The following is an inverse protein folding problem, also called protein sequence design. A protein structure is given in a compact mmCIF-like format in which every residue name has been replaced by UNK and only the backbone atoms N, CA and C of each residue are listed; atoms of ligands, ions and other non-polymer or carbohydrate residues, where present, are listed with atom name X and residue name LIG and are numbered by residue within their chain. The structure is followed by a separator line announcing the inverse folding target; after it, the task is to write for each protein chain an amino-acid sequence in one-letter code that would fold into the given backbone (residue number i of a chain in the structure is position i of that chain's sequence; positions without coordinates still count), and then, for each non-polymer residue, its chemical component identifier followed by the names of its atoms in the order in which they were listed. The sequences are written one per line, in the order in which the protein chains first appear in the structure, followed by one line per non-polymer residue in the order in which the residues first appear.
data_IF_759057156013
#
_entry.id   IF_759057156013
#
_cell.length_a   1.000
_cell.length_b   1.000
_cell.length_c   1.000
_cell.angle_alpha   90.00
_cell.angle_beta   90.00
_cell.angle_gamma   90.00
#
_symmetry.space_group_name_H-M   'P 1'
#
loop_
_entity.id
_entity.type
_entity.pdbx_description
1 polymer ?
#
# COMPACT_ATOMS: atom_id res chain seq x y z
N UNK A 1 2.55 37.34 10.87
CA UNK A 1 4.24 37.40 10.15
C UNK A 1 5.34 36.42 10.83
N UNK A 2 5.54 36.40 12.21
CA UNK A 2 6.37 35.36 12.71
C UNK A 2 6.29 33.57 12.27
N UNK A 3 5.01 33.44 12.60
CA UNK A 3 4.99 32.20 12.19
C UNK A 3 5.28 31.88 10.74
N UNK A 4 5.11 32.47 9.77
CA UNK A 4 5.43 32.00 8.05
C UNK A 4 6.94 32.44 8.32
N UNK A 5 7.48 33.43 8.78
CA UNK A 5 9.09 33.64 8.58
C UNK A 5 9.50 32.16 9.79
N UNK A 6 9.34 31.48 10.47
CA UNK A 6 9.61 30.26 10.92
C UNK A 6 9.31 29.21 10.13
N UNK A 7 8.36 28.87 9.81
CA UNK A 7 7.78 27.73 8.56
C UNK A 7 8.92 28.11 7.56
N UNK A 8 9.27 29.29 7.16
CA UNK A 8 10.16 29.76 5.42
C UNK A 8 11.79 29.33 6.31
N UNK A 9 12.02 29.57 7.12
CA UNK A 9 13.37 29.25 7.50
C UNK A 9 13.46 27.72 7.91
N UNK A 10 12.40 26.88 8.44
CA UNK A 10 12.56 25.60 8.41
C UNK A 10 12.28 25.10 7.62
N UNK A 11 11.73 24.99 6.19
CA UNK A 11 11.86 24.47 4.67
C UNK A 11 12.95 25.09 4.57
N UNK A 12 13.75 25.93 4.48
CA UNK A 12 15.08 26.45 4.25
C UNK A 12 16.06 25.54 4.27
N UNK A 13 16.03 25.42 5.71
CA UNK A 13 16.95 24.87 6.43
C UNK A 13 16.64 23.15 6.21
N UNK A 14 15.55 22.67 5.98
CA UNK A 14 15.78 20.96 5.71
C UNK A 14 16.02 21.00 3.80
N UNK A 15 15.32 22.13 3.19
CA UNK A 15 15.98 21.92 1.71
C UNK A 15 17.56 22.17 1.65
N UNK A 16 18.20 22.79 2.16
CA UNK A 16 19.50 22.41 2.25
C UNK A 16 20.66 21.69 3.04
N UNK A 17 19.83 21.17 3.90
CA UNK A 17 20.41 20.32 4.93
C UNK A 17 20.13 18.20 3.90
N UNK A 18 21.17 17.20 4.74
CA UNK A 18 21.17 16.35 4.27
C UNK A 18 20.06 15.67 3.81
N UNK A 19 18.79 16.02 4.90
CA UNK A 19 17.47 15.74 4.70
C UNK A 19 16.97 15.78 3.64
N UNK A 20 16.84 16.89 3.03
CA UNK A 20 16.00 17.77 1.90
C UNK A 20 17.12 17.01 0.32
N UNK A 21 18.37 16.76 0.68
CA UNK A 21 19.03 16.22 -0.26
C UNK A 21 18.64 14.92 -0.59
N UNK A 22 18.23 14.10 0.40
CA UNK A 22 17.68 12.72 0.24
C UNK A 22 15.97 13.07 -0.14
N UNK A 23 15.33 14.17 0.37
CA UNK A 23 13.91 14.07 -0.46
C UNK A 23 13.93 14.54 -1.25
N UNK A 24 14.71 15.31 -2.35
CA UNK A 24 15.26 15.57 -3.64
C UNK A 24 15.43 13.89 -4.40
N UNK A 25 16.53 13.02 -3.31
CA UNK A 25 16.99 11.84 -4.12
C UNK A 25 16.15 11.28 -4.58
N UNK A 26 15.14 10.77 -3.75
CA UNK A 26 13.22 10.35 -3.92
C UNK A 26 12.85 10.23 -5.22
N UNK A 27 12.93 11.60 -5.73
CA UNK A 27 11.96 11.95 -7.11
C UNK A 27 13.34 11.94 -8.09
N UNK A 28 14.87 11.58 -7.78
CA UNK A 28 15.52 11.20 -9.33
C UNK A 28 15.30 10.22 -9.44
N UNK A 29 15.26 10.32 -10.99
CA UNK A 29 15.39 8.76 -12.10
C UNK A 29 16.58 8.34 -12.06
N UNK A 30 17.74 9.05 -11.60
CA UNK A 30 19.17 8.50 -12.08
C UNK A 30 20.03 8.26 -10.41
N UNK A 31 19.14 8.04 -9.69
CA UNK A 31 19.16 7.61 -8.34
C UNK A 31 19.61 5.96 -8.21
N UNK A 32 20.68 5.16 -7.85
CA UNK A 32 21.08 4.01 -7.80
C UNK A 32 19.52 3.28 -7.39
N UNK A 33 18.86 3.58 -6.70
CA UNK A 33 17.90 2.65 -6.13
C UNK A 33 16.60 3.09 -6.69
N UNK A 34 16.19 3.58 -7.35
CA UNK A 34 15.21 4.16 -8.22
C UNK A 34 15.42 3.42 -9.30
N UNK A 35 16.72 3.60 -10.33
CA UNK A 35 16.89 2.62 -11.37
C UNK A 35 16.75 1.76 -11.30
N UNK A 36 17.51 1.12 -9.65
CA UNK A 36 17.19 -0.29 -9.43
C UNK A 36 15.34 -0.99 -9.40
N UNK A 37 14.66 -0.37 -8.90
CA UNK A 37 13.31 -0.42 -8.89
C UNK A 37 12.96 -0.34 -10.37
N UNK A 38 12.93 0.23 -11.02
CA UNK A 38 12.29 0.42 -12.44
C UNK A 38 13.09 -0.59 -13.60
N UNK A 39 14.31 -1.37 -12.79
CA UNK A 39 14.56 -2.86 -13.85
C UNK A 39 13.78 -3.61 -13.08
N UNK A 40 13.89 -4.01 -11.73
CA UNK A 40 13.02 -5.21 -11.26
C UNK A 40 11.51 -4.69 -11.67
N UNK A 41 10.81 -3.81 -12.03
CA UNK A 41 9.07 -3.71 -12.26
C UNK A 41 9.63 -4.06 -13.81
N UNK A 42 10.62 -4.04 -14.49
CA UNK A 42 10.60 -4.11 -15.82
C UNK A 42 10.62 -6.03 -15.98
N UNK A 43 11.84 -6.66 -15.21
CA UNK A 43 11.55 -7.90 -15.12
C UNK A 43 10.00 -8.86 -14.51
N UNK A 44 9.45 -7.89 -13.67
CA UNK A 44 8.43 -7.90 -13.25
C UNK A 44 7.24 -8.56 -14.56
N UNK A 45 7.63 -7.13 -15.35
CA UNK A 45 6.57 -6.99 -16.96
C UNK A 45 6.77 -8.34 -17.64
N UNK A 46 7.98 -8.55 -17.65
CA UNK A 46 8.64 -9.59 -18.26
C UNK A 46 7.99 -11.12 -18.09
N UNK A 47 8.15 -11.42 -16.60
CA UNK A 47 7.51 -12.74 -15.98
C UNK A 47 5.76 -12.47 -16.39
N UNK A 48 5.37 -11.72 -15.92
CA UNK A 48 3.90 -11.45 -15.92
C UNK A 48 3.46 -11.87 -18.05
N UNK A 49 4.53 -11.07 -18.62
CA UNK A 49 3.98 -11.66 -19.80
C UNK A 49 4.21 -12.93 -20.23
N UNK A 50 4.89 -13.74 -19.60
CA UNK A 50 4.79 -15.48 -19.91
C UNK A 50 3.64 -15.90 -19.28
N UNK A 51 3.10 -15.73 -17.92
CA UNK A 51 1.84 -16.57 -17.34
C UNK A 51 0.69 -14.98 -17.13
N UNK A 52 0.10 -14.24 -17.98
CA UNK A 52 -0.67 -13.12 -17.10
C UNK A 52 -1.72 -13.27 -16.57
N UNK A 53 -1.89 -15.01 -16.88
CA UNK A 53 -3.55 -15.40 -16.19
C UNK A 53 -3.28 -16.42 -15.29
N UNK A 54 -2.71 -16.84 -15.51
CA UNK A 54 -2.04 -18.32 -13.97
C UNK A 54 -0.84 -17.50 -13.24
N UNK A 55 -0.33 -16.82 -13.79
CA UNK A 55 1.08 -16.40 -12.88
C UNK A 55 2.48 -17.34 -13.04
N UNK A 56 3.45 -17.27 -12.45
CA UNK A 56 3.82 -18.61 -12.53
C UNK A 56 4.16 -19.25 -11.44
N UNK A 57 3.44 -19.26 -10.20
CA UNK A 57 3.35 -19.84 -9.00
C UNK A 57 3.37 -19.15 -7.84
N UNK A 58 3.04 -19.33 -6.41
CA UNK A 58 3.24 -18.81 -5.46
C UNK A 58 4.60 -18.91 -5.15
N UNK A 59 5.18 -17.92 -4.61
CA UNK A 59 7.00 -17.49 -4.55
C UNK A 59 7.66 -18.15 -5.16
N UNK A 60 7.57 -18.17 -6.86
CA UNK A 60 8.21 -18.64 -7.79
C UNK A 60 8.65 -17.45 -8.74
N UNK A 61 8.57 -16.60 -8.18
CA UNK A 61 8.58 -14.83 -8.77
C UNK A 61 10.23 -14.98 -9.18
N UNK A 62 11.07 -15.16 -7.93
CA UNK A 62 12.70 -14.81 -7.82
C UNK A 62 13.27 -16.17 -8.95
N UNK A 63 13.02 -17.39 -9.12
CA UNK A 63 13.12 -18.50 -9.80
C UNK A 63 12.88 -18.27 -11.40
N UNK A 64 11.86 -17.41 -11.50
CA UNK A 64 11.17 -16.72 -12.51
C UNK A 64 12.03 -15.62 -13.58
N UNK A 65 12.49 -15.13 -12.64
CA UNK A 65 13.63 -14.02 -12.98
C UNK A 65 15.00 -14.78 -13.16
N UNK A 66 15.51 -15.33 -12.01
CA UNK A 66 16.85 -15.83 -12.65
C UNK A 66 16.75 -17.17 -11.67
N UNK A 67 16.49 -18.69 -12.49
CA UNK A 67 16.52 -19.74 -12.24
C UNK A 67 17.91 -20.06 -11.15
N UNK A 68 18.86 -19.56 -11.07
CA UNK A 68 20.40 -19.91 -10.63
C UNK A 68 20.13 -19.24 -9.43
N UNK A 69 19.19 -18.47 -8.87
CA UNK A 69 19.11 -17.70 -7.83
C UNK A 69 18.65 -18.60 -6.77
N UNK A 70 19.91 -18.74 -5.60
CA UNK A 70 19.62 -19.22 -4.16
C UNK A 70 19.11 -19.22 -3.41
N UNK A 71 19.00 -19.23 -2.28
CA UNK A 71 18.11 -19.00 -1.19
C UNK A 71 18.47 -17.85 0.01
N UNK A 72 19.78 -16.97 -0.57
CA UNK A 72 20.10 -16.14 -0.11
C UNK A 72 19.76 -14.84 -0.94
N UNK A 73 19.21 -15.07 -2.24
CA UNK A 73 19.08 -14.03 -3.02
C UNK A 73 17.68 -13.68 -3.54
N UNK A 74 17.07 -13.31 -2.63
CA UNK A 74 15.80 -13.10 -2.62
C UNK A 74 15.19 -11.63 -3.46
N UNK A 75 14.68 -12.54 -4.62
CA UNK A 75 14.96 -11.37 -5.99
C UNK A 75 12.85 -11.03 -5.86
N UNK A 76 12.62 -9.71 -5.84
CA UNK A 76 11.62 -9.25 -5.71
C UNK A 76 11.13 -8.31 -6.94
N UNK A 77 9.55 -8.10 -6.81
CA UNK A 77 9.73 -6.91 -7.90
C UNK A 77 9.87 -5.30 -7.06
N UNK A 78 9.84 -5.37 -5.91
CA UNK A 78 9.46 -4.31 -4.97
C UNK A 78 8.60 -3.24 -5.42
N UNK A 79 7.15 -4.14 -5.81
CA UNK A 79 5.68 -3.60 -6.41
C UNK A 79 4.93 -4.81 -5.74
N UNK A 80 4.23 -4.29 -4.55
CA UNK A 80 3.59 -6.06 -4.03
C UNK A 80 2.34 -6.42 -5.02
N UNK A 81 1.85 -5.10 -5.83
CA UNK A 81 1.30 -5.95 -7.35
C UNK A 81 1.66 -6.41 -8.15
N UNK A 82 3.05 -5.86 -8.61
CA UNK A 82 3.54 -6.89 -9.71
C UNK A 82 4.26 -8.10 -9.58
N UNK A 83 4.37 -8.04 -8.32
CA UNK A 83 4.70 -9.27 -7.72
C UNK A 83 3.30 -10.48 -7.18
N UNK A 84 2.34 -10.14 -7.01
CA UNK A 84 1.12 -10.64 -7.16
C UNK A 84 0.70 -11.01 -8.30
N UNK A 85 0.69 -10.12 -9.26
CA UNK A 85 0.06 -10.35 -11.03
C UNK A 85 1.55 -11.86 -11.10
N UNK A 86 2.68 -11.15 -11.37
CA UNK A 86 3.46 -12.45 -11.62
C UNK A 86 3.45 -13.46 -11.23
N UNK A 87 3.53 -14.10 -9.83
CA UNK A 87 3.01 -15.09 -8.89
C UNK A 87 1.87 -16.00 -9.12
N UNK A 88 0.82 -15.23 -8.87
CA UNK A 88 -0.67 -15.35 -9.06
C UNK A 88 -1.78 -15.08 -10.09
N UNK A 89 -1.01 -14.12 -11.20
CA UNK A 89 -2.04 -13.88 -12.70
C UNK A 89 -2.66 -13.24 -12.03
N UNK A 90 -4.02 -12.57 -13.25
CA UNK A 90 -4.79 -11.66 -13.35
C UNK A 90 -5.65 -12.13 -12.05
N UNK A 91 -6.11 -13.23 -12.05
CA UNK A 91 -6.98 -12.99 -11.06
C UNK A 91 -6.64 -13.53 -9.65
N UNK A 92 -5.31 -13.20 -8.93
CA UNK A 92 -4.59 -13.13 -8.20
C UNK A 92 -5.19 -11.62 -7.85
N UNK A 93 -4.40 -11.22 -8.77
CA UNK A 93 -4.24 -9.82 -8.55
C UNK A 93 -5.73 -9.06 -8.34
N UNK A 94 -6.56 -9.63 -9.29
CA UNK A 94 -8.16 -9.31 -9.17
C UNK A 94 -9.14 -9.30 -7.41
N UNK A 95 -8.30 -10.68 -7.01
CA UNK A 95 -8.61 -10.30 -5.50
C UNK A 95 -7.90 -9.75 -4.37
N UNK A 96 -6.60 -9.56 -5.19
CA UNK A 96 -6.29 -8.40 -3.93
C UNK A 96 -7.03 -7.48 -4.23
N UNK A 97 -6.87 -6.53 -5.12
CA UNK A 97 -7.75 -5.87 -5.78
C UNK A 97 -9.17 -5.49 -5.15
N UNK A 98 -10.22 -6.46 -5.20
CA UNK A 98 -11.24 -6.29 -4.39
C UNK A 98 -10.89 -6.71 -2.89
N UNK A 99 -10.23 -7.10 -2.21
CA UNK A 99 -9.80 -7.28 -0.75
C UNK A 99 -9.57 -6.37 -0.13
N UNK A 100 -8.44 -5.31 -0.69
CA UNK A 100 -8.23 -4.09 -0.53
C UNK A 100 -9.60 -3.09 -0.47
N UNK A 101 -10.31 -2.95 -1.71
CA UNK A 101 -11.24 -2.50 -2.22
C UNK A 101 -12.82 -2.34 -1.20
N UNK A 102 -13.27 -3.73 -0.60
CA UNK A 102 -13.72 -3.44 0.09
C UNK A 102 -13.57 -3.22 1.85
N UNK A 103 -12.18 -3.18 2.38
CA UNK A 103 -11.75 -2.58 3.17
C UNK A 103 -11.63 -1.29 3.89
N UNK A 104 -11.08 -0.66 2.04
CA UNK A 104 -11.66 0.67 1.97
C UNK A 104 -13.29 1.31 2.06
N UNK A 105 -14.24 0.68 1.59
CA UNK A 105 -15.58 0.73 1.64
C UNK A 105 -16.48 0.62 2.61
N UNK A 106 -15.66 0.21 3.57
CA UNK A 106 -16.56 0.38 4.86
C UNK A 106 -16.24 1.32 5.35
N UNK A 107 -15.50 1.77 5.74
CA UNK A 107 -15.21 3.26 6.67
C UNK A 107 -15.77 4.25 5.57
N UNK A 108 -16.07 4.28 3.88
CA UNK A 108 -16.01 5.07 3.51
C UNK A 108 -17.79 5.37 3.72
N UNK A 109 -18.61 4.01 3.35
CA UNK A 109 -19.90 4.25 3.61
C UNK A 109 -19.90 4.64 4.58
N UNK A 110 -19.50 4.64 5.59
CA UNK A 110 -19.57 5.26 7.10
C UNK A 110 -19.88 6.80 6.94
N UNK A 111 -18.58 7.14 6.58
CA UNK A 111 -18.63 8.55 6.63
C UNK A 111 -19.32 8.93 5.30
N UNK A 112 -20.04 8.27 4.70
CA UNK A 112 -20.99 9.08 4.25
C UNK A 112 -22.42 9.49 4.19
N UNK A 113 -22.52 8.00 5.24
CA UNK A 113 -24.02 8.36 5.85
C UNK A 113 -23.64 8.98 6.96
N UNK A 114 -22.53 9.75 7.95
CA UNK A 114 -22.81 10.94 8.87
C UNK A 114 -22.68 11.86 7.79
N UNK A 115 -22.25 11.88 6.54
CA UNK A 115 -22.73 13.42 6.20
C UNK A 115 -23.35 13.53 5.79
N UNK A 116 -24.39 12.48 5.37
CA UNK A 116 -25.36 12.58 4.54
C UNK A 116 -26.92 12.76 5.82
N UNK A 117 -26.41 13.22 7.17
CA UNK A 117 -26.85 13.15 8.47
C UNK A 117 -28.24 12.45 8.29
N UNK A 118 -27.70 10.92 7.98
CA UNK A 118 -28.55 9.88 8.59
C UNK A 118 -28.07 9.41 10.13
N UNK A 119 -27.24 9.51 10.68
CA UNK A 119 -26.58 9.36 11.87
C UNK A 119 -25.71 10.95 12.40
N UNK A 120 -25.63 10.64 13.75
CA UNK A 120 -25.15 11.71 14.56
C UNK A 120 -23.50 10.69 14.94
N UNK A 121 -22.64 11.45 14.43
CA UNK A 121 -21.30 10.29 14.83
C UNK A 121 -20.95 10.90 16.30
N UNK A 122 -19.78 10.72 17.12
CA UNK A 122 -19.18 10.65 17.53
C UNK A 122 -17.64 11.22 17.14
N UNK A 123 -16.85 12.30 18.02
CA UNK A 123 -15.81 13.22 17.46
C UNK A 123 -14.73 11.42 17.19
N UNK A 124 -14.72 10.76 18.21
CA UNK A 124 -13.62 9.37 18.08
C UNK A 124 -13.81 9.05 16.96
N UNK A 125 -15.13 8.11 16.85
CA UNK A 125 -15.71 7.60 15.18
C UNK A 125 -15.13 8.40 13.90
N UNK A 126 -15.56 9.44 13.87
CA UNK A 126 -15.13 9.94 12.65
C UNK A 126 -13.38 10.48 12.26
N UNK A 127 -12.30 10.24 13.75
CA UNK A 127 -10.94 10.10 13.95
C UNK A 127 -10.36 8.87 13.22
N UNK A 128 -11.18 7.73 14.03
CA UNK A 128 -11.18 6.03 13.98
C UNK A 128 -11.45 6.15 12.33
N UNK A 129 -12.31 6.15 11.83
CA UNK A 129 -12.35 5.90 10.37
C UNK A 129 -11.65 6.36 9.11
N UNK A 130 -11.09 8.00 10.08
CA UNK A 130 -10.11 8.56 9.30
C UNK A 130 -8.92 7.73 9.24
N UNK A 131 -8.35 7.67 10.29
CA UNK A 131 -7.28 6.39 10.54
C UNK A 131 -6.92 5.08 10.37
N UNK A 132 -8.58 4.74 9.61
CA UNK A 132 -8.62 3.38 8.98
C UNK A 132 -8.15 3.69 7.68
N UNK A 133 -9.34 4.48 6.86
CA UNK A 133 -8.48 4.89 5.85
C UNK A 133 -7.00 5.53 5.63
N UNK A 134 -6.68 6.24 6.50
CA UNK A 134 -5.45 6.70 6.24
C UNK A 134 -4.13 5.56 5.98
N UNK A 135 -4.38 5.19 6.92
CA UNK A 135 -3.41 3.56 6.89
C UNK A 135 -3.55 2.56 6.17
N UNK A 136 -4.63 2.08 5.23
CA UNK A 136 -4.85 1.74 4.30
C UNK A 136 -4.46 2.45 3.47
N UNK A 137 -4.58 3.65 2.50
CA UNK A 137 -4.13 4.33 1.84
C UNK A 137 -2.69 4.38 2.14
N UNK A 138 -1.96 4.71 3.45
CA UNK A 138 -0.53 4.42 3.42
C UNK A 138 -0.20 3.23 2.89
N UNK A 139 -0.70 1.95 3.53
CA UNK A 139 -0.04 0.40 3.20
C UNK A 139 -0.14 0.51 1.48
N UNK A 140 -1.17 0.80 0.86
CA UNK A 140 -1.23 0.51 -0.48
C UNK A 140 -0.97 1.34 -1.29
N UNK A 141 -0.33 2.57 -1.16
CA UNK A 141 0.17 3.60 -1.64
C UNK A 141 2.25 3.32 -1.42
N UNK A 142 1.96 2.70 -0.41
CA UNK A 142 3.55 2.22 0.08
C UNK A 142 3.49 1.33 -0.61
N UNK A 143 2.99 0.14 -0.81
CA UNK A 143 2.85 -1.25 -1.72
C UNK A 143 3.33 -1.12 -3.08
N UNK A 144 3.41 0.06 -3.64
CA UNK A 144 3.73 0.60 -5.18
C UNK A 144 5.01 0.40 -5.33
N UNK A 145 6.10 0.36 -4.02
CA UNK A 145 7.60 0.62 -3.97
C UNK A 145 8.13 -0.74 -3.33
N UNK A 146 7.48 -1.31 -2.64
CA UNK A 146 7.79 -2.54 -1.71
C UNK A 146 6.76 -3.79 -2.12
N UNK A 147 7.64 -4.99 -0.95
CA UNK A 147 6.70 -5.93 -0.62
C UNK A 147 6.56 -6.14 0.39
N UNK A 148 6.22 -4.77 0.95
CA UNK A 148 5.93 -4.88 2.66
C UNK A 148 5.21 -6.26 3.37
N UNK A 149 4.07 -6.56 2.46
CA UNK A 149 3.28 -7.58 2.85
C UNK A 149 4.32 -8.90 3.49
N UNK A 150 5.28 -9.29 2.90
CA UNK A 150 6.32 -10.03 3.31
C UNK A 150 6.51 -9.99 4.52
N UNK A 151 6.62 -8.72 4.94
CA UNK A 151 7.11 -8.26 6.33
C UNK A 151 6.22 -9.40 7.34
N UNK A 152 6.45 -9.84 8.61
CA UNK A 152 5.60 -10.52 9.42
C UNK A 152 4.65 -9.56 10.27
N UNK A 153 5.78 -8.80 10.81
CA UNK A 153 4.83 -7.40 11.91
C UNK A 153 4.31 -6.14 10.54
N UNK A 154 4.51 -6.18 9.69
CA UNK A 154 3.18 -5.77 8.94
C UNK A 154 2.48 -6.16 8.45
N UNK A 155 2.41 -7.30 7.98
CA UNK A 155 1.33 -8.03 7.71
C UNK A 155 0.37 -8.27 8.81
N UNK A 156 1.06 -8.74 10.39
CA UNK A 156 0.44 -8.24 11.50
C UNK A 156 -0.55 -6.91 11.64
N UNK A 157 -0.26 -5.93 11.71
CA UNK A 157 -0.70 -4.71 11.77
C UNK A 157 -1.50 -4.36 10.38
N UNK A 158 -1.62 -5.03 9.23
CA UNK A 158 -2.42 -5.09 8.44
C UNK A 158 -3.98 -5.90 8.45
N UNK A 159 -3.47 -7.26 9.21
CA UNK A 159 -4.37 -8.22 9.66
C UNK A 159 -5.36 -7.35 10.77
N UNK A 160 -4.58 -6.43 11.70
CA UNK A 160 -5.26 -5.94 12.87
C UNK A 160 -6.31 -4.73 11.99
N UNK A 161 -5.97 -4.00 11.23
CA UNK A 161 -6.45 -2.90 10.69
C UNK A 161 -7.46 -3.69 9.94
N UNK A 162 -7.26 -4.88 9.50
CA UNK A 162 -8.77 -5.51 8.68
C UNK A 162 -9.68 -5.87 9.56
N UNK A 163 -9.13 -6.30 10.29
CA UNK A 163 -10.00 -7.23 11.83
C UNK A 163 -10.74 -5.70 12.23
N UNK A 164 -10.70 -4.61 12.66
CA UNK A 164 -11.33 -3.28 12.75
C UNK A 164 -12.24 -2.97 11.94
N UNK A 165 -11.57 -2.92 10.83
CA UNK A 165 -13.26 -2.86 9.60
C UNK A 165 -13.72 -3.81 9.10
N UNK A 166 -13.53 -4.78 9.62
CA UNK A 166 -14.91 -6.02 9.49
C UNK A 166 -15.60 -6.05 10.45
N UNK A 167 -15.01 -5.48 12.07
CA UNK A 167 -16.07 -5.34 12.91
C UNK A 167 -17.07 -4.27 12.38
N UNK A 168 -16.39 -3.08 12.34
CA UNK A 168 -17.43 -2.09 12.02
C UNK A 168 -18.80 -2.64 10.63
N UNK A 169 -18.40 -2.79 9.54
CA UNK A 169 -19.49 -3.86 8.58
C UNK A 169 -20.34 -4.02 9.41
N UNK A 170 -20.11 -5.40 10.36
CA UNK A 170 -20.97 -5.87 11.13
C UNK A 170 -21.51 -5.48 11.75
N UNK A 171 -21.66 -3.89 12.83
CA UNK A 171 -21.84 -3.51 13.41
C UNK A 171 -22.86 -2.34 12.40
N UNK A 172 -22.96 -1.87 11.46
CA UNK A 172 -23.57 -1.34 10.39
C UNK A 172 -24.74 -1.72 10.43
N UNK A 173 -24.59 -3.25 9.71
CA UNK A 173 -25.50 -3.91 8.78
C UNK A 173 -26.25 -4.47 10.07
N UNK A 174 -26.06 -4.80 11.38
CA UNK A 174 -26.73 -4.62 12.80
C UNK A 174 -27.52 -3.78 12.80
N UNK A 175 -27.19 -2.06 12.56
CA UNK A 175 -27.88 -1.31 12.61
C UNK A 175 -29.26 -0.42 11.44
N UNK A 176 -28.72 -1.26 10.32
CA UNK A 176 -29.75 -1.30 9.61
C UNK A 176 -30.97 -2.71 9.06
N UNK A 177 -30.40 -3.08 9.85
CA UNK A 177 -31.88 -4.31 10.54
C UNK A 177 -32.85 -3.95 11.48
N UNK A 178 -32.12 -3.32 12.49
CA UNK A 178 -33.66 -2.64 13.87
C UNK A 178 -33.56 -1.42 13.24
#
# INVERSE_FOLDING_TARGET
MFVFLSLFIAIAVFYFSPAGARFKASFSLSEGSNVQRLQTWRQAIAVIKSAPFAGVGLGSYGLAVNPEAGYRDPTYAHNAYLDVWAELGVMGLAVWLILLGEFFATPFKRLIAIKTGKEKPQKEEILFLLGLIGSLAAFSVHSLFETAIFSPVILSLLMIIFALAANMAKNQEARIMN
#
